data_IF_636449031604
#
_entry.id   IF_636449031604
#
_cell.length_a   1.000
_cell.length_b   1.000
_cell.length_c   1.000
_cell.angle_alpha   90.00
_cell.angle_beta   90.00
_cell.angle_gamma   90.00
#
_symmetry.space_group_name_H-M   'P 1'
#
loop_
_entity.id
_entity.type
_entity.pdbx_description
1 polymer ?
#
# COMPACT_ATOMS: atom_id res chain seq x y z
N UNK A 1 36.78 -36.33 -31.81
CA UNK A 1 38.04 -37.20 -32.07
C UNK A 1 38.77 -36.53 -30.71
N UNK A 2 39.29 -37.39 -30.11
CA UNK A 2 40.59 -37.15 -28.88
C UNK A 2 41.76 -36.51 -29.80
N UNK A 3 42.17 -35.83 -28.84
CA UNK A 3 43.25 -35.24 -29.92
C UNK A 3 44.70 -35.84 -30.20
N UNK A 4 44.73 -37.00 -29.28
CA UNK A 4 45.61 -38.03 -29.05
C UNK A 4 45.29 -39.08 -30.78
N UNK A 5 44.18 -39.53 -31.02
CA UNK A 5 43.35 -40.02 -32.16
C UNK A 5 43.70 -38.99 -33.34
N UNK A 6 43.86 -37.79 -33.92
CA UNK A 6 44.21 -36.81 -33.99
C UNK A 6 45.65 -36.75 -34.59
N UNK A 7 46.25 -36.75 -33.65
CA UNK A 7 48.00 -36.54 -33.41
C UNK A 7 48.19 -37.88 -34.21
N UNK A 8 47.75 -39.19 -33.71
CA UNK A 8 48.02 -40.62 -34.06
C UNK A 8 48.26 -40.68 -35.75
N UNK A 9 46.40 -40.18 -36.29
CA UNK A 9 46.16 -40.11 -37.62
C UNK A 9 46.90 -39.43 -38.45
N UNK A 10 48.42 -38.96 -37.97
CA UNK A 10 48.78 -37.72 -39.16
C UNK A 10 50.39 -38.21 -39.26
N UNK A 11 50.69 -39.13 -38.38
CA UNK A 11 51.90 -40.20 -38.26
C UNK A 11 51.95 -41.30 -39.20
N UNK A 12 53.11 -42.08 -39.84
CA UNK A 12 52.95 -42.74 -40.70
C UNK A 12 52.91 -43.91 -40.02
N UNK A 13 52.04 -44.78 -40.82
CA UNK A 13 51.02 -46.35 -40.13
C UNK A 13 52.47 -46.84 -39.40
N UNK A 14 53.55 -47.37 -39.63
CA UNK A 14 54.84 -47.55 -38.86
C UNK A 14 54.60 -47.16 -37.26
N UNK A 15 54.57 -46.19 -37.28
CA UNK A 15 54.53 -45.19 -35.71
C UNK A 15 53.19 -45.14 -34.90
N UNK A 16 52.30 -45.21 -36.19
CA UNK A 16 50.66 -45.16 -35.64
C UNK A 16 50.51 -46.73 -34.60
N UNK A 17 50.48 -47.63 -34.95
CA UNK A 17 50.57 -49.23 -34.22
C UNK A 17 51.10 -49.51 -32.98
N UNK A 18 52.60 -48.07 -32.98
CA UNK A 18 53.27 -48.46 -31.48
C UNK A 18 52.71 -48.27 -30.08
N UNK A 19 52.72 -48.66 -29.47
CA UNK A 19 51.89 -48.61 -27.78
C UNK A 19 52.67 -47.20 -27.05
N UNK A 20 53.90 -47.20 -27.67
CA UNK A 20 55.61 -46.36 -26.86
C UNK A 20 54.64 -45.10 -27.39
N UNK A 21 54.51 -44.97 -28.55
CA UNK A 21 54.63 -43.68 -29.00
C UNK A 21 53.22 -43.45 -29.02
N UNK A 22 52.20 -44.19 -29.21
CA UNK A 22 50.47 -44.16 -28.45
C UNK A 22 50.72 -43.24 -27.17
N UNK A 23 51.23 -43.81 -26.34
CA UNK A 23 51.28 -43.29 -24.71
C UNK A 23 52.06 -42.12 -24.29
N UNK A 24 53.21 -42.03 -25.52
CA UNK A 24 53.55 -40.53 -24.94
C UNK A 24 52.75 -39.43 -26.15
N UNK A 25 51.76 -39.61 -27.25
CA UNK A 25 51.17 -38.85 -27.74
C UNK A 25 50.02 -38.45 -27.01
N UNK A 26 49.44 -39.79 -26.05
CA UNK A 26 48.44 -39.48 -25.11
C UNK A 26 48.79 -38.59 -23.90
N UNK A 27 49.66 -38.38 -23.62
CA UNK A 27 50.43 -37.48 -22.52
C UNK A 27 50.39 -35.83 -22.97
N UNK A 28 51.13 -35.69 -24.58
CA UNK A 28 50.81 -34.57 -24.87
C UNK A 28 48.95 -34.37 -25.49
N UNK A 29 48.02 -35.26 -26.09
CA UNK A 29 47.16 -35.18 -26.19
C UNK A 29 46.37 -34.23 -24.91
N UNK A 30 46.96 -35.15 -23.61
CA UNK A 30 45.86 -34.92 -22.33
C UNK A 30 46.27 -33.50 -22.04
N UNK A 31 47.43 -33.01 -22.45
CA UNK A 31 47.59 -31.56 -22.39
C UNK A 31 47.33 -30.29 -22.71
N UNK A 32 47.10 -30.70 -24.18
CA UNK A 32 46.21 -30.10 -25.77
C UNK A 32 44.87 -30.10 -25.17
N UNK A 33 44.00 -31.03 -24.63
CA UNK A 33 42.93 -31.21 -23.90
C UNK A 33 42.31 -30.00 -22.97
N UNK A 34 43.60 -29.91 -21.65
CA UNK A 34 43.44 -29.19 -20.72
C UNK A 34 43.55 -27.96 -21.31
N UNK A 35 44.50 -27.48 -22.31
CA UNK A 35 44.95 -25.82 -22.52
C UNK A 35 43.54 -25.55 -23.75
N UNK A 36 42.63 -26.43 -24.01
CA UNK A 36 41.59 -26.17 -25.17
C UNK A 36 40.63 -25.92 -23.93
N UNK A 37 40.33 -26.44 -22.42
CA UNK A 37 39.44 -26.31 -21.34
C UNK A 37 39.92 -25.21 -21.12
N UNK A 38 41.47 -24.72 -20.81
CA UNK A 38 41.11 -23.74 -19.97
C UNK A 38 41.44 -22.33 -21.24
N UNK A 39 41.43 -22.34 -22.64
CA UNK A 39 41.11 -21.15 -23.75
C UNK A 39 39.47 -21.46 -23.62
N UNK A 40 38.62 -22.22 -23.62
CA UNK A 40 37.90 -21.92 -23.44
C UNK A 40 36.85 -21.61 -22.00
N UNK A 41 37.57 -21.76 -21.05
CA UNK A 41 36.98 -21.27 -19.59
C UNK A 41 37.71 -19.25 -19.75
N UNK A 42 38.50 -19.08 -20.75
CA UNK A 42 39.06 -17.76 -20.71
C UNK A 42 38.29 -17.41 -21.64
N UNK A 43 37.76 -17.87 -23.03
CA UNK A 43 36.90 -17.20 -23.85
C UNK A 43 35.75 -16.72 -23.58
N UNK A 44 34.95 -18.11 -22.29
CA UNK A 44 33.55 -17.74 -21.87
C UNK A 44 33.96 -16.70 -20.71
N UNK A 45 34.99 -16.56 -19.66
CA UNK A 45 35.04 -15.23 -18.89
C UNK A 45 34.43 -13.78 -19.29
N UNK A 46 35.07 -13.87 -20.61
CA UNK A 46 34.71 -12.70 -21.04
C UNK A 46 33.71 -11.88 -21.67
N UNK A 47 32.61 -13.19 -21.89
CA UNK A 47 31.25 -13.19 -21.78
C UNK A 47 30.25 -13.57 -20.80
N UNK A 48 29.44 -12.18 -20.45
CA UNK A 48 28.50 -12.57 -19.14
C UNK A 48 27.73 -13.73 -18.97
N UNK A 49 26.93 -14.10 -20.55
CA UNK A 49 25.90 -14.98 -19.81
C UNK A 49 26.70 -16.39 -19.91
N UNK A 50 27.85 -16.55 -20.40
CA UNK A 50 28.25 -17.88 -20.36
C UNK A 50 29.83 -18.19 -19.62
N UNK A 51 30.35 -17.08 -18.70
CA UNK A 51 31.01 -17.08 -17.50
C UNK A 51 30.45 -17.85 -16.47
N UNK A 52 31.35 -18.68 -15.92
CA UNK A 52 31.06 -19.87 -15.02
C UNK A 52 31.07 -19.27 -13.39
N UNK A 53 32.15 -18.39 -13.05
CA UNK A 53 31.93 -17.92 -12.05
C UNK A 53 31.42 -16.26 -11.40
N UNK A 54 30.95 -16.30 -10.15
CA UNK A 54 30.44 -15.00 -9.88
C UNK A 54 31.53 -13.93 -9.97
N UNK A 55 32.81 -14.12 -9.50
CA UNK A 55 33.51 -13.01 -9.59
C UNK A 55 33.79 -12.93 -11.14
N UNK A 56 34.06 -13.25 -11.72
CA UNK A 56 34.20 -13.14 -13.54
C UNK A 56 32.90 -12.23 -13.98
N UNK A 57 31.61 -12.78 -13.58
CA UNK A 57 30.36 -11.72 -14.17
C UNK A 57 30.48 -10.60 -13.09
N UNK A 58 30.56 -10.09 -11.86
CA UNK A 58 30.82 -9.18 -10.91
C UNK A 58 31.89 -7.83 -11.76
N UNK A 59 33.13 -8.54 -12.35
CA UNK A 59 33.82 -7.85 -13.10
C UNK A 59 33.83 -7.07 -14.36
N UNK A 60 32.70 -8.00 -14.97
CA UNK A 60 31.97 -7.00 -16.04
C UNK A 60 30.75 -6.86 -15.89
N UNK A 61 30.08 -6.79 -15.13
CA UNK A 61 29.09 -5.72 -14.04
C UNK A 61 29.06 -4.76 -13.73
N UNK A 62 30.37 -4.50 -13.51
CA UNK A 62 31.20 -3.14 -12.69
C UNK A 62 31.16 -2.18 -13.37
N UNK A 63 31.53 -2.49 -14.74
CA UNK A 63 31.81 -1.67 -15.96
C UNK A 63 29.93 -0.87 -16.03
N UNK A 64 29.15 -1.52 -15.69
CA UNK A 64 28.38 -0.71 -15.58
C UNK A 64 27.67 -0.25 -14.57
N UNK A 65 28.51 -0.21 -13.29
CA UNK A 65 28.11 -0.14 -12.15
C UNK A 65 27.35 -0.90 -11.00
N UNK A 66 26.82 -2.04 -11.44
CA UNK A 66 26.29 -2.72 -11.01
C UNK A 66 26.39 -3.65 -10.23
N UNK A 67 26.53 -3.57 -9.08
CA UNK A 67 27.08 -4.55 -7.64
C UNK A 67 26.37 -5.41 -7.57
N UNK A 68 26.95 -6.57 -7.22
CA UNK A 68 26.03 -8.08 -6.48
C UNK A 68 25.64 -7.77 -5.11
N UNK A 69 24.48 -8.52 -4.89
CA UNK A 69 23.93 -8.87 -2.96
C UNK A 69 24.28 -10.07 -2.50
N UNK A 70 25.04 -9.51 -1.32
CA UNK A 70 25.86 -11.11 -0.54
C UNK A 70 25.08 -12.47 -0.57
N UNK A 71 23.65 -12.66 -1.00
CA UNK A 71 22.74 -13.49 -1.25
C UNK A 71 22.53 -13.91 -2.44
N UNK A 72 22.94 -13.34 -3.50
CA UNK A 72 22.60 -13.62 -5.18
C UNK A 72 23.33 -14.71 -5.95
N UNK A 73 22.72 -15.74 -6.23
CA UNK A 73 23.86 -17.02 -6.61
C UNK A 73 24.30 -16.22 -8.49
N UNK A 74 25.12 -17.02 -9.33
CA UNK A 74 25.12 -16.68 -10.63
C UNK A 74 23.70 -16.13 -11.34
N UNK A 75 22.90 -17.33 -11.21
CA UNK A 75 21.54 -17.01 -11.85
C UNK A 75 20.79 -15.76 -11.37
N UNK A 76 20.77 -15.85 -10.63
CA UNK A 76 20.00 -14.37 -9.76
C UNK A 76 20.35 -13.19 -9.79
N UNK A 77 21.85 -13.15 -9.74
CA UNK A 77 22.48 -11.91 -10.24
C UNK A 77 22.68 -11.42 -11.81
N UNK A 78 22.69 -12.66 -13.12
CA UNK A 78 22.51 -12.37 -14.24
C UNK A 78 21.19 -11.75 -14.14
N UNK A 79 19.91 -12.21 -13.76
CA UNK A 79 18.63 -11.95 -13.71
C UNK A 79 18.80 -10.28 -13.39
N UNK A 80 19.23 -10.19 -12.21
CA UNK A 80 19.43 -8.60 -12.07
C UNK A 80 20.07 -7.61 -12.67
N UNK A 81 21.32 -8.28 -13.29
CA UNK A 81 22.05 -7.38 -13.86
C UNK A 81 21.42 -6.97 -15.72
N UNK A 82 20.84 -8.55 -16.18
CA UNK A 82 19.92 -8.19 -17.13
C UNK A 82 19.33 -7.13 -17.29
N UNK A 83 17.95 -7.34 -16.47
CA UNK A 83 16.88 -6.04 -16.01
C UNK A 83 17.09 -4.59 -15.70
N UNK A 84 18.19 -4.80 -14.64
CA UNK A 84 19.06 -3.50 -15.11
C UNK A 84 19.59 -2.73 -16.25
N UNK A 85 20.31 -3.62 -17.09
CA UNK A 85 21.12 -2.86 -17.90
C UNK A 85 20.31 -2.59 -19.01
N UNK A 86 18.83 -3.58 -19.35
CA UNK A 86 17.98 -3.21 -20.42
C UNK A 86 16.99 -1.97 -19.56
N UNK A 87 16.52 -2.14 -18.75
CA UNK A 87 16.25 -0.51 -17.92
C UNK A 87 16.89 0.77 -18.23
N UNK A 88 18.05 0.83 -18.03
CA UNK A 88 19.10 1.75 -18.53
C UNK A 88 19.11 1.95 -19.53
N UNK A 89 19.79 0.90 -20.83
CA UNK A 89 20.27 0.78 -22.13
C UNK A 89 19.14 1.35 -23.01
N UNK A 90 17.91 0.44 -23.07
CA UNK A 90 17.02 -0.13 -24.06
C UNK A 90 15.29 1.06 -24.18
N UNK A 91 15.38 0.69 -22.67
CA UNK A 91 13.95 1.67 -22.62
C UNK A 91 13.40 2.83 -21.88
N UNK A 92 14.44 3.20 -21.62
CA UNK A 92 14.97 4.70 -21.17
C UNK A 92 14.34 4.28 -19.14
N UNK A 93 15.73 4.95 -18.66
CA UNK A 93 15.29 5.39 -17.18
C UNK A 93 14.11 5.98 -17.23
N UNK A 94 13.84 6.13 -15.83
CA UNK A 94 12.49 7.04 -15.16
C UNK A 94 11.17 6.59 -15.99
N UNK A 95 11.17 6.27 -17.28
CA UNK A 95 9.67 6.53 -17.86
C UNK A 95 8.81 5.68 -17.05
N UNK A 96 7.58 5.35 -17.04
CA UNK A 96 6.34 4.52 -16.96
C UNK A 96 6.25 3.17 -17.39
N UNK A 97 6.78 3.17 -19.05
CA UNK A 97 7.05 1.95 -19.51
C UNK A 97 8.54 1.52 -19.30
N UNK A 98 9.37 1.79 -18.99
CA UNK A 98 10.50 1.51 -18.87
C UNK A 98 10.62 0.76 -17.17
N UNK A 99 9.58 1.29 -16.60
CA UNK A 99 9.97 0.95 -14.89
C UNK A 99 8.88 -0.61 -15.13
N UNK A 100 7.91 -0.65 -16.07
CA UNK A 100 6.96 -1.61 -15.76
C UNK A 100 7.54 -2.52 -16.36
N UNK A 101 8.69 -2.38 -17.70
CA UNK A 101 9.45 -3.27 -18.36
C UNK A 101 9.99 -4.22 -17.37
N UNK A 102 10.71 -3.34 -16.46
CA UNK A 102 11.67 -3.48 -15.97
C UNK A 102 11.24 -4.83 -14.56
N UNK A 103 10.10 -4.32 -14.18
CA UNK A 103 9.69 -5.19 -13.11
C UNK A 103 9.30 -6.46 -13.78
N UNK A 104 8.78 -6.59 -14.96
CA UNK A 104 8.11 -7.41 -15.91
C UNK A 104 9.38 -8.82 -16.17
N UNK A 105 10.52 -7.88 -16.86
CA UNK A 105 11.81 -8.63 -17.25
C UNK A 105 12.55 -9.45 -15.70
N UNK A 106 12.64 -8.55 -15.05
CA UNK A 106 12.79 -8.84 -13.58
C UNK A 106 12.43 -10.20 -12.97
N UNK A 107 11.05 -9.98 -12.87
CA UNK A 107 10.10 -10.87 -12.15
C UNK A 107 10.43 -12.34 -12.91
N UNK A 108 10.48 -12.48 -14.16
CA UNK A 108 10.27 -13.64 -15.06
C UNK A 108 12.04 -14.14 -14.96
N UNK A 109 12.91 -13.38 -15.07
CA UNK A 109 14.26 -13.60 -15.03
C UNK A 109 14.77 -14.34 -13.82
N UNK A 110 14.08 -13.84 -12.45
CA UNK A 110 14.44 -14.19 -11.08
C UNK A 110 13.82 -15.09 -10.58
N UNK A 111 12.65 -15.68 -11.06
CA UNK A 111 11.78 -16.42 -10.81
C UNK A 111 12.36 -18.27 -12.21
N UNK A 112 12.86 -17.72 -13.07
CA UNK A 112 13.57 -18.52 -13.68
C UNK A 112 15.07 -19.20 -13.18
N UNK A 113 15.77 -18.66 -12.69
CA UNK A 113 16.99 -18.55 -12.13
C UNK A 113 16.70 -19.43 -10.37
N UNK A 114 15.45 -19.41 -10.14
CA UNK A 114 14.94 -19.68 -9.21
C UNK A 114 14.35 -21.36 -8.93
N UNK A 115 13.50 -21.31 -10.05
CA UNK A 115 12.70 -22.57 -10.35
C UNK A 115 11.36 -22.69 -9.47
N UNK A 116 11.29 -21.15 -9.07
CA UNK A 116 10.28 -20.63 -8.64
C UNK A 116 8.99 -19.76 -8.69
N UNK A 117 7.77 -19.83 -8.79
CA UNK A 117 6.68 -18.62 -9.14
C UNK A 117 6.18 -18.61 -8.12
N UNK A 118 5.97 -16.85 -7.95
CA UNK A 118 6.10 -15.92 -6.67
C UNK A 118 4.79 -14.98 -7.01
N UNK A 119 5.05 -14.53 -8.71
CA UNK A 119 3.67 -13.62 -8.99
C UNK A 119 4.02 -14.36 -10.62
N UNK A 120 2.37 -14.19 -10.93
CA UNK A 120 1.69 -14.82 -11.93
C UNK A 120 2.28 -13.81 -13.31
N UNK A 121 2.23 -14.52 -14.13
CA UNK A 121 2.91 -13.92 -15.69
C UNK A 121 1.89 -12.83 -15.39
N UNK A 122 2.44 -11.06 -15.60
CA UNK A 122 1.53 -10.19 -15.71
C UNK A 122 1.03 -9.92 -17.29
N UNK A 123 0.33 -9.90 -17.11
CA UNK A 123 -0.70 -10.18 -18.74
C UNK A 123 -1.20 -8.27 -18.92
N UNK A 124 -1.02 -7.46 -18.01
CA UNK A 124 -1.29 -5.89 -18.59
C UNK A 124 -1.04 -5.58 -17.01
N UNK A 125 -0.92 -3.75 -17.32
CA UNK A 125 -0.79 -3.08 -16.12
C UNK A 125 -2.23 -2.74 -15.95
N UNK A 126 -3.08 -2.34 -14.75
CA UNK A 126 -3.98 -1.32 -13.96
C UNK A 126 -3.17 -0.13 -13.71
N UNK A 127 -4.17 0.90 -14.07
CA UNK A 127 -3.13 2.38 -13.42
C UNK A 127 -4.44 2.74 -12.27
N UNK A 128 -5.80 1.93 -11.89
CA UNK A 128 -6.62 2.64 -11.37
C UNK A 128 -6.78 1.97 -10.08
N UNK A 129 -7.11 2.33 -8.22
CA UNK A 129 -6.97 1.97 -7.29
C UNK A 129 -8.61 1.29 -6.97
N UNK A 130 -9.40 0.66 -7.50
CA UNK A 130 -10.94 0.00 -7.82
C UNK A 130 -10.05 -1.32 -7.28
N UNK A 131 -11.22 -1.56 -6.67
CA UNK A 131 -11.14 -2.85 -6.01
C UNK A 131 -11.94 -4.52 -7.03
N UNK A 132 -11.96 -4.00 -8.03
CA UNK A 132 -12.41 -5.41 -8.43
C UNK A 132 -11.98 -6.36 -9.05
N UNK A 133 -10.74 -6.30 -9.01
CA UNK A 133 -9.55 -7.65 -9.44
C UNK A 133 -8.41 -7.35 -8.20
N UNK A 134 -8.37 -8.32 -7.46
CA UNK A 134 -6.74 -8.65 -6.45
C UNK A 134 -5.78 -9.06 -7.34
N UNK A 135 -6.07 -9.75 -8.65
CA UNK A 135 -5.20 -10.50 -9.65
C UNK A 135 -4.20 -10.11 -10.47
N UNK A 136 -4.59 -8.53 -10.62
CA UNK A 136 -3.69 -7.97 -11.70
C UNK A 136 -2.66 -6.91 -11.02
N UNK A 137 -1.67 -7.07 -11.74
CA UNK A 137 -0.55 -5.87 -11.53
C UNK A 137 -1.26 -4.42 -11.72
N UNK A 138 -0.99 -3.58 -10.48
CA UNK A 138 -0.96 -2.11 -10.55
C UNK A 138 0.29 -1.27 -10.74
N UNK A 139 0.20 -0.48 -11.47
CA UNK A 139 1.15 1.12 -11.35
C UNK A 139 0.26 2.22 -11.05
N UNK A 140 0.40 2.65 -10.10
CA UNK A 140 -0.18 4.04 -9.61
C UNK A 140 0.15 5.03 -9.08
N UNK A 141 0.35 6.44 -10.06
CA UNK A 141 0.57 7.69 -10.32
C UNK A 141 -0.25 8.27 -8.73
N UNK A 142 0.96 9.14 -7.93
CA UNK A 142 0.91 9.73 -6.85
C UNK A 142 -0.29 9.08 -6.09
N UNK A 143 0.01 8.17 -5.54
CA UNK A 143 -1.21 6.99 -5.02
C UNK A 143 -1.77 7.90 -3.36
N UNK A 144 -2.91 7.39 -3.51
CA UNK A 144 -4.22 8.53 -2.66
C UNK A 144 -3.56 7.48 -1.00
N UNK A 145 -3.19 8.51 -0.39
CA UNK A 145 -2.99 7.94 0.90
C UNK A 145 -4.06 8.70 2.14
N UNK A 146 -4.85 7.67 3.03
CA UNK A 146 -5.53 8.27 3.77
C UNK A 146 -4.87 9.17 5.21
N UNK A 147 -5.17 10.30 5.18
CA UNK A 147 -5.20 11.27 6.65
C UNK A 147 -6.14 11.27 7.62
N UNK A 148 -5.58 11.43 8.80
CA UNK A 148 -6.57 11.89 9.74
C UNK A 148 -5.91 13.14 10.87
N UNK A 149 -7.35 13.47 11.63
CA UNK A 149 -6.67 14.12 12.15
C UNK A 149 -7.71 14.21 13.98
N UNK A 150 -7.41 14.67 14.63
CA UNK A 150 -8.11 14.64 16.09
C UNK A 150 -8.51 15.88 16.70
N UNK A 151 -9.43 16.76 17.19
CA UNK A 151 -9.84 17.54 17.20
C UNK A 151 -10.96 17.93 18.31
N UNK A 152 -10.05 18.67 19.51
CA UNK A 152 -8.62 18.91 19.59
C UNK A 152 -7.96 17.51 19.91
N UNK A 153 -6.32 17.41 19.45
CA UNK A 153 -5.85 16.41 20.17
C UNK A 153 -6.43 15.85 21.80
N UNK A 154 -6.34 16.37 22.58
CA UNK A 154 -6.82 16.13 23.87
C UNK A 154 -8.38 16.48 23.95
N UNK A 155 -9.82 15.60 24.81
CA UNK A 155 -10.55 16.43 25.10
C UNK A 155 -11.78 16.02 23.91
N UNK A 156 -12.82 16.85 24.10
CA UNK A 156 -13.87 17.22 23.14
C UNK A 156 -13.90 18.45 22.46
N UNK A 157 -14.61 18.58 21.39
CA UNK A 157 -14.51 20.05 20.52
C UNK A 157 -14.86 21.02 21.02
N UNK A 158 -14.92 21.90 21.58
CA UNK A 158 -15.45 23.09 21.76
C UNK A 158 -16.49 23.43 20.66
N UNK A 159 -17.52 24.42 21.34
CA UNK A 159 -18.19 25.11 19.99
C UNK A 159 -17.68 26.52 19.94
N UNK A 160 -17.46 27.00 18.60
CA UNK A 160 -16.81 27.91 18.39
C UNK A 160 -15.50 27.56 17.85
N UNK A 161 -15.35 26.25 18.09
CA UNK A 161 -13.62 26.04 17.98
C UNK A 161 -13.07 26.10 16.72
N UNK A 162 -12.05 27.06 16.48
CA UNK A 162 -11.51 26.86 15.12
C UNK A 162 -10.23 26.25 14.88
N UNK A 163 -9.70 25.55 13.63
CA UNK A 163 -8.74 24.60 13.50
C UNK A 163 -8.41 24.44 11.96
N UNK A 164 -7.67 24.19 11.79
CA UNK A 164 -6.95 24.24 10.44
C UNK A 164 -6.73 22.72 10.54
N UNK A 165 -6.31 22.59 9.14
CA UNK A 165 -6.10 20.91 8.18
C UNK A 165 -5.27 21.75 7.04
N UNK A 166 -4.06 21.33 6.78
CA UNK A 166 -3.00 21.50 5.54
C UNK A 166 -3.23 20.26 4.73
N UNK A 167 -4.12 20.49 3.40
CA UNK A 167 -3.64 19.47 2.60
C UNK A 167 -2.63 19.73 1.79
N UNK A 168 -1.71 18.17 1.83
CA UNK A 168 -0.43 18.72 1.41
C UNK A 168 -0.29 17.74 -0.71
N UNK A 169 -1.81 17.12 -0.46
CA UNK A 169 -1.87 16.66 -2.08
C UNK A 169 -1.63 17.40 -2.93
N UNK A 170 -1.79 17.07 -4.55
CA UNK A 170 -1.87 17.41 -5.80
C UNK A 170 -3.08 18.30 -5.81
N UNK A 171 -4.27 17.14 -5.49
CA UNK A 171 -5.65 17.41 -6.49
C UNK A 171 -6.44 17.75 -5.08
N UNK A 172 -7.48 18.61 -5.27
CA UNK A 172 -8.41 19.29 -4.02
C UNK A 172 -9.24 17.72 -3.80
N UNK A 173 -9.29 17.75 -2.10
CA UNK A 173 -10.15 16.08 -1.69
C UNK A 173 -11.09 16.39 -0.71
N UNK A 174 -12.37 15.34 -0.12
CA UNK A 174 -13.12 15.57 0.41
C UNK A 174 -12.92 15.08 1.45
N UNK A 175 -13.39 16.18 2.87
CA UNK A 175 -13.23 15.70 4.00
C UNK A 175 -14.66 14.81 4.70
N UNK A 176 -13.84 13.99 4.56
CA UNK A 176 -14.76 13.15 5.63
C UNK A 176 -14.35 13.31 7.63
N UNK A 177 -15.46 13.68 8.27
CA UNK A 177 -15.65 13.42 9.47
C UNK A 177 -16.77 12.37 10.59
N UNK A 178 -15.97 12.23 11.56
CA UNK A 178 -16.69 11.35 12.27
C UNK A 178 -16.67 12.30 13.77
N UNK A 179 -18.19 12.12 14.29
CA UNK A 179 -18.61 12.65 15.55
C UNK A 179 -18.88 11.84 16.16
N UNK A 180 -18.16 11.82 17.48
CA UNK A 180 -18.35 10.94 18.57
C UNK A 180 -19.08 11.48 20.06
N UNK A 181 -20.21 11.31 20.45
CA UNK A 181 -20.87 11.87 21.94
C UNK A 181 -19.75 11.43 23.20
N UNK A 182 -19.55 12.37 23.84
CA UNK A 182 -18.50 11.67 24.84
C UNK A 182 -18.93 12.09 26.35
N UNK A 183 -19.82 12.78 26.72
CA UNK A 183 -20.78 13.52 27.94
C UNK A 183 -21.84 12.60 28.22
N UNK A 184 -22.67 13.12 28.99
CA UNK A 184 -24.11 12.35 29.22
C UNK A 184 -25.38 13.67 28.51
N UNK A 185 -24.69 14.19 27.50
CA UNK A 185 -25.54 15.46 26.99
C UNK A 185 -25.43 14.75 25.84
N UNK A 186 -26.30 14.98 24.79
CA UNK A 186 -26.18 15.05 23.31
C UNK A 186 -25.78 15.74 23.01
N UNK A 187 -25.28 16.12 21.44
CA UNK A 187 -25.12 17.12 20.73
C UNK A 187 -25.57 17.23 19.61
N UNK A 188 -26.88 18.45 19.42
CA UNK A 188 -27.51 19.10 18.59
C UNK A 188 -27.28 19.72 17.30
N UNK A 189 -27.40 19.59 16.37
CA UNK A 189 -27.26 20.21 15.17
C UNK A 189 -25.77 20.75 14.99
N UNK A 190 -24.44 19.85 15.19
CA UNK A 190 -23.52 19.83 14.97
C UNK A 190 -23.32 20.81 13.49
N UNK A 191 -22.44 21.56 13.18
CA UNK A 191 -22.15 22.13 11.93
C UNK A 191 -20.48 22.02 11.57
N UNK A 192 -19.80 21.33 10.46
CA UNK A 192 -18.40 22.21 10.64
C UNK A 192 -18.66 22.62 9.00
N UNK A 193 -17.81 24.21 9.57
CA UNK A 193 -17.88 24.98 8.34
C UNK A 193 -16.24 24.78 7.57
N UNK A 194 -16.24 24.76 6.33
CA UNK A 194 -14.50 25.75 6.15
C UNK A 194 -14.55 26.84 5.21
N UNK A 195 -14.43 27.46 6.39
CA UNK A 195 -13.58 29.37 5.64
C UNK A 195 -13.30 29.43 5.17
N UNK A 196 -12.35 28.45 4.32
CA UNK A 196 -11.44 28.89 3.32
C UNK A 196 -12.07 29.03 2.01
N UNK A 197 -13.32 27.28 1.77
CA UNK A 197 -13.89 27.42 0.89
C UNK A 197 -15.32 27.64 0.76
N UNK A 198 -16.03 28.12 1.41
CA UNK A 198 -17.06 28.98 1.85
C UNK A 198 -17.99 27.65 1.99
N UNK A 199 -17.26 26.83 2.41
CA UNK A 199 -18.77 25.26 2.21
C UNK A 199 -18.67 25.05 3.77
N UNK A 200 -19.91 24.74 4.23
CA UNK A 200 -20.37 24.03 5.30
C UNK A 200 -21.16 22.75 5.20
N UNK A 201 -21.63 21.52 6.15
CA UNK A 201 -22.37 20.46 6.54
C UNK A 201 -22.93 20.91 8.00
N UNK A 202 -24.15 20.69 7.80
CA UNK A 202 -24.63 20.27 8.64
C UNK A 202 -25.60 19.38 9.14
N UNK A 203 -25.33 19.06 10.06
CA UNK A 203 -26.17 17.77 10.41
C UNK A 203 -27.59 18.03 11.26
N UNK A 204 -28.63 17.93 10.67
CA UNK A 204 -30.11 18.23 11.74
C UNK A 204 -30.61 16.91 12.25
N UNK A 205 -30.18 16.89 13.23
CA UNK A 205 -30.60 15.76 14.60
C UNK A 205 -29.61 15.89 15.58
N UNK A 206 -29.19 14.82 16.60
CA UNK A 206 -28.92 15.05 17.73
C UNK A 206 -27.73 13.84 17.32
N UNK A 207 -26.51 13.91 18.47
CA UNK A 207 -25.29 12.57 18.42
C UNK A 207 -25.71 12.25 19.73
N UNK A 208 -26.54 11.08 20.35
CA UNK A 208 -26.43 10.72 21.91
C UNK A 208 -25.24 10.78 22.18
N UNK A 209 -24.90 10.04 23.67
CA UNK A 209 -23.64 10.06 24.26
C UNK A 209 -23.20 8.51 23.88
N UNK A 210 -21.98 8.30 23.57
CA UNK A 210 -21.18 7.30 23.03
C UNK A 210 -21.33 6.55 21.60
N UNK A 211 -22.50 7.43 20.86
CA UNK A 211 -23.12 6.98 19.59
C UNK A 211 -21.94 8.09 18.69
N UNK A 212 -21.73 7.33 17.62
CA UNK A 212 -20.73 8.10 16.13
C UNK A 212 -21.53 8.05 14.97
N UNK A 213 -21.23 9.57 14.82
CA UNK A 213 -21.85 9.41 13.47
C UNK A 213 -21.04 9.72 12.34
N UNK A 214 -21.07 9.33 11.01
CA UNK A 214 -19.93 9.32 10.39
C UNK A 214 -20.53 9.98 9.11
N UNK A 215 -20.02 10.88 8.73
CA UNK A 215 -19.67 11.74 7.79
C UNK A 215 -19.02 11.31 6.60
N UNK A 216 -19.28 10.84 5.39
CA UNK A 216 -18.45 10.44 4.37
C UNK A 216 -18.41 10.65 3.06
N UNK A 217 -18.02 11.23 2.25
CA UNK A 217 -17.39 11.59 0.46
C UNK A 217 -17.77 10.35 -0.06
N UNK A 218 -18.70 10.53 -0.89
CA UNK A 218 -18.97 9.44 -1.85
C UNK A 218 -18.07 9.33 -2.85
N UNK A 219 -18.11 9.09 -4.24
CA UNK A 219 -16.99 9.09 -5.63
C UNK A 219 -17.44 10.27 -5.90
N UNK A 220 -18.66 10.74 -6.36
CA UNK A 220 -18.96 11.96 -6.64
C UNK A 220 -19.15 13.70 -6.16
N UNK A 221 -18.20 13.25 -4.65
CA UNK A 221 -18.57 14.08 -3.42
C UNK A 221 -19.39 14.54 -2.98
N UNK A 222 -20.40 13.60 -3.06
CA UNK A 222 -21.63 13.66 -2.50
C UNK A 222 -21.93 12.73 -0.86
N UNK A 223 -21.97 13.64 -0.26
CA UNK A 223 -21.87 13.26 1.60
C UNK A 223 -22.99 12.14 1.61
N UNK A 224 -22.46 11.21 2.63
CA UNK A 224 -23.62 10.10 3.52
C UNK A 224 -23.26 10.01 4.52
N UNK A 225 -24.21 10.34 5.69
CA UNK A 225 -24.30 10.30 6.97
C UNK A 225 -24.53 8.77 7.43
N UNK A 226 -24.46 8.15 8.48
CA UNK A 226 -25.14 7.44 8.87
C UNK A 226 -24.11 7.31 10.90
N UNK A 227 -25.58 6.79 11.53
CA UNK A 227 -25.55 7.26 12.99
C UNK A 227 -25.06 5.55 13.67
N UNK A 228 -24.07 5.32 14.15
CA UNK A 228 -24.18 3.93 14.64
C UNK A 228 -24.72 2.74 13.72
N UNK A 229 -24.26 2.89 12.05
CA UNK A 229 -24.46 2.14 10.58
C UNK A 229 -26.05 2.43 10.61
N UNK A 230 -26.58 3.29 11.25
CA UNK A 230 -28.07 3.43 10.82
C UNK A 230 -27.80 4.26 9.34
N UNK A 231 -28.10 4.88 8.35
CA UNK A 231 -28.44 5.84 7.53
C UNK A 231 -29.40 6.97 7.74
N UNK A 232 -28.25 8.18 7.94
CA UNK A 232 -29.41 9.24 8.41
C UNK A 232 -29.33 10.57 7.41
N UNK A 233 -28.14 9.82 6.09
CA UNK A 233 -28.35 10.99 4.93
C UNK A 233 -29.36 12.25 4.93
N UNK A 234 -30.52 11.86 4.98
CA UNK A 234 -31.61 12.59 4.81
C UNK A 234 -31.70 13.86 5.82
N UNK A 235 -31.01 13.34 7.02
CA UNK A 235 -30.70 14.70 7.51
C UNK A 235 -29.69 15.73 7.97
N UNK A 236 -28.97 15.34 6.96
CA UNK A 236 -27.55 16.24 5.85
C UNK A 236 -28.07 17.18 5.03
N UNK A 237 -27.02 18.10 5.57
CA UNK A 237 -27.33 19.80 4.54
C UNK A 237 -25.92 20.16 4.67
N UNK A 238 -26.07 20.48 2.90
CA UNK A 238 -25.07 21.22 2.72
C UNK A 238 -25.05 22.76 1.91
N UNK A 239 -23.89 23.62 2.54
CA UNK A 239 -24.05 24.86 2.23
C UNK A 239 -23.11 25.23 1.26
N UNK A 240 -23.09 26.11 0.28
CA UNK A 240 -22.38 26.87 -0.44
C UNK A 240 -22.30 28.20 -0.25
N UNK A 241 -21.10 28.84 -0.19
CA UNK A 241 -21.32 30.20 0.07
C UNK A 241 -21.87 30.75 1.72
N UNK A 242 -20.81 30.00 2.40
CA UNK A 242 -20.96 30.05 4.17
C UNK A 242 -19.68 31.45 4.08
N UNK A 243 -20.68 32.09 5.00
CA UNK A 243 -20.58 33.54 5.59
C UNK A 243 -20.34 33.49 6.65
N UNK A 244 -19.17 33.46 7.65
CA UNK A 244 -19.75 33.83 9.23
C UNK A 244 -20.06 35.34 9.41
N UNK A 245 -20.97 35.36 10.62
CA UNK A 245 -21.68 36.47 10.64
C UNK A 245 -22.72 36.92 10.07
N UNK A 246 -22.88 35.77 8.78
CA UNK A 246 -24.38 36.02 7.71
C UNK A 246 -25.76 35.07 7.72
N UNK A 247 -27.00 35.60 8.07
CA UNK A 247 -27.30 34.89 7.79
C UNK A 247 -27.64 33.98 6.52
N UNK A 248 -27.99 32.29 6.93
CA UNK A 248 -28.14 31.71 5.54
C UNK A 248 -29.33 31.46 5.38
N UNK A 249 -29.49 31.62 3.38
CA UNK A 249 -30.84 31.46 2.98
C UNK A 249 -31.05 29.92 2.13
N UNK A 250 -32.21 30.07 2.01
CA UNK A 250 -32.85 28.44 1.43
C UNK A 250 -31.60 28.11 0.14
N UNK A 251 -31.55 29.32 -0.39
CA UNK A 251 -30.73 29.57 -2.08
C UNK A 251 -29.51 28.97 -1.75
N UNK A 252 -28.46 28.82 -0.55
CA UNK A 252 -27.19 28.90 -0.19
C UNK A 252 -27.12 27.21 -0.20
N UNK A 253 -27.91 26.30 0.06
CA UNK A 253 -28.74 25.19 0.61
C UNK A 253 -28.59 24.42 -1.09
N UNK A 254 -27.45 23.16 -0.66
CA UNK A 254 -27.67 22.44 -2.27
C UNK A 254 -28.33 21.82 -2.14
N UNK A 255 -28.86 21.24 -3.32
CA UNK A 255 -29.95 20.52 -3.89
C UNK A 255 -29.56 18.74 -3.34
N UNK A 256 -28.27 18.52 -3.75
CA UNK A 256 -27.47 17.54 -3.11
C UNK A 256 -26.58 17.46 -2.13
N UNK A 257 -26.61 16.90 -0.87
CA UNK A 257 -25.87 17.57 -0.09
C UNK A 257 -24.56 16.66 -0.45
N UNK A 258 -23.61 17.93 -0.30
CA UNK A 258 -22.25 17.98 -0.95
C UNK A 258 -20.70 17.51 0.58
N UNK A 259 -20.00 16.85 0.14
CA UNK A 259 -19.24 16.87 1.24
C UNK A 259 -18.38 18.38 1.18
N UNK A 260 -18.02 18.76 1.79
CA UNK A 260 -16.96 19.62 2.45
C UNK A 260 -15.68 19.53 1.31
N UNK A 261 -14.89 20.43 0.59
CA UNK A 261 -13.93 19.80 0.16
C UNK A 261 -12.88 21.00 0.69
N UNK A 262 -11.42 20.06 0.59
CA UNK A 262 -10.52 20.78 1.15
C UNK A 262 -9.91 20.92 -0.17
N UNK A 263 -9.27 22.32 -0.41
CA UNK A 263 -8.01 22.85 -1.16
C UNK A 263 -6.86 22.68 -0.66
N UNK A 264 -5.87 22.61 -2.03
CA UNK A 264 -4.71 22.01 -1.43
C UNK A 264 -3.95 23.38 -0.65
N UNK A 265 -3.23 23.11 0.27
CA UNK A 265 -2.72 24.03 1.21
C UNK A 265 -3.95 24.03 2.68
N UNK A 266 -3.87 25.70 3.22
CA UNK A 266 -4.20 25.91 4.37
C UNK A 266 -5.94 25.97 4.72
N UNK A 267 -6.76 24.76 5.32
CA UNK A 267 -7.82 25.11 5.18
C UNK A 267 -8.47 25.43 6.53
N UNK A 268 -8.90 26.40 7.10
CA UNK A 268 -9.35 27.21 8.11
C UNK A 268 -10.84 26.54 8.36
N UNK A 269 -11.14 25.37 9.58
CA UNK A 269 -12.33 24.98 9.74
C UNK A 269 -12.85 25.08 11.02
N UNK A 270 -13.90 25.63 10.95
CA UNK A 270 -15.10 25.88 12.01
C UNK A 270 -16.23 25.03 12.74
N UNK A 271 -15.97 24.55 13.64
CA UNK A 271 -17.40 23.73 14.35
C UNK A 271 -18.30 24.75 15.53
N UNK A 272 -19.13 24.73 14.97
CA UNK A 272 -20.32 25.57 15.63
C UNK A 272 -22.01 24.63 15.61
N UNK A 273 -22.38 24.72 16.84
CA UNK A 273 -23.80 24.14 17.13
C UNK A 273 -24.76 25.28 16.64
N UNK A 274 -25.49 24.96 16.04
CA UNK A 274 -26.68 25.69 15.70
C UNK A 274 -28.30 26.13 15.79
N UNK A 275 -28.92 27.07 16.20
CA UNK A 275 -30.27 26.72 16.52
C UNK A 275 -31.29 26.27 15.76
N UNK A 276 -31.70 25.31 15.49
CA UNK A 276 -33.04 25.43 14.39
C UNK A 276 -34.18 25.43 15.48
N UNK A 277 -35.27 26.09 15.08
CA UNK A 277 -37.01 26.29 15.73
C UNK A 277 -37.25 25.14 16.44
N UNK A 278 -37.29 24.04 15.60
CA UNK A 278 -38.41 22.48 15.00
C UNK A 278 -37.19 21.26 16.01
N UNK A 279 -35.88 21.73 16.71
CA UNK A 279 -35.07 21.32 17.29
C UNK A 279 -34.60 21.21 18.56
N UNK A 280 -34.97 20.43 19.53
CA UNK A 280 -34.20 20.17 20.95
C UNK A 280 -33.04 21.11 20.63
N UNK A 281 -32.62 21.19 22.12
CA UNK A 281 -31.26 22.03 22.75
C UNK A 281 -31.06 23.64 22.86
N UNK A 282 -31.81 24.06 22.95
CA UNK A 282 -31.94 25.88 22.13
C UNK A 282 -31.14 26.14 23.74
N UNK A 283 -30.64 25.87 24.93
CA UNK A 283 -29.49 26.20 25.93
C UNK A 283 -28.22 26.09 25.54
N UNK A 284 -27.90 25.08 24.37
CA UNK A 284 -26.71 24.92 23.82
C UNK A 284 -26.11 25.36 22.72
N UNK A 285 -27.41 26.43 21.91
CA UNK A 285 -26.89 26.62 20.67
C UNK A 285 -26.64 28.06 20.67
N UNK A 286 -26.30 28.11 19.72
CA UNK A 286 -25.93 29.73 19.12
C UNK A 286 -27.13 30.50 18.33
N UNK A 287 -27.70 31.48 18.88
CA UNK A 287 -29.06 31.83 18.72
C UNK A 287 -28.70 33.15 17.64
N UNK A 288 -27.37 33.70 17.57
CA UNK A 288 -26.91 34.44 16.63
C UNK A 288 -25.97 33.62 15.95
N UNK A 289 -25.74 34.18 14.42
CA UNK A 289 -24.94 33.84 12.98
C UNK A 289 -23.63 34.58 13.89
N UNK A 290 -22.72 34.09 14.71
CA UNK A 290 -21.59 33.43 14.98
C UNK A 290 -20.19 33.98 14.00
N UNK A 291 -19.45 35.77 13.88
CA UNK A 291 -18.51 35.95 13.57
C UNK A 291 -17.16 34.91 14.08
N UNK A 292 -16.41 35.48 13.37
CA UNK A 292 -15.42 34.34 13.23
C UNK A 292 -14.34 34.97 14.50
N UNK A 293 -14.99 36.14 15.05
CA UNK A 293 -13.98 37.38 16.22
C UNK A 293 -15.07 36.51 17.18
N UNK A 294 -16.23 35.98 17.71
CA UNK A 294 -16.67 35.27 18.40
C UNK A 294 -15.99 33.79 19.35
N UNK A 295 -15.80 34.29 20.30
CA UNK A 295 -14.91 33.36 21.05
C UNK A 295 -16.39 32.50 22.35
N UNK A 296 -15.33 31.28 23.00
CA UNK A 296 -16.02 30.73 24.45
C UNK A 296 -15.19 31.51 25.23
N UNK A 297 -16.06 32.54 26.10
CA UNK A 297 -15.68 33.42 27.45
C UNK A 297 -15.33 32.71 28.27
N UNK A 298 -14.26 32.76 29.54
CA UNK A 298 -14.07 32.27 30.65
C UNK A 298 -13.83 33.00 31.66
N UNK A 299 -15.01 32.83 32.73
CA UNK A 299 -14.49 33.66 34.07
C UNK A 299 -13.59 33.97 34.19
N UNK A 300 -13.47 35.39 34.72
CA UNK A 300 -11.80 35.85 34.67
C UNK A 300 -10.83 36.00 33.99
N UNK A 301 -11.04 35.57 32.28
CA UNK A 301 -10.01 35.31 31.69
C UNK A 301 -10.46 36.09 29.99
N UNK A 302 -11.79 36.64 29.78
CA UNK A 302 -11.91 37.17 28.84
C UNK A 302 -13.00 38.67 28.83
N UNK A 303 -13.15 39.62 28.02
CA UNK A 303 -13.79 40.56 28.30
C UNK A 303 -14.80 40.09 27.78
N UNK A 304 -16.18 40.60 28.12
CA UNK A 304 -18.02 39.85 27.17
C UNK A 304 -18.31 40.22 26.45
N UNK A 305 -17.20 41.40 25.96
CA UNK A 305 -18.01 42.53 24.45
C UNK A 305 -18.35 41.54 23.50
N UNK A 306 -16.93 40.07 23.35
CA UNK A 306 -17.60 39.54 21.86
C UNK A 306 -17.05 38.25 22.57
N UNK A 307 -17.94 37.57 23.33
CA UNK A 307 -17.51 35.83 23.66
C UNK A 307 -19.00 35.35 24.44
N UNK A 308 -19.21 34.20 24.55
CA UNK A 308 -20.29 33.58 24.84
C UNK A 308 -19.75 32.46 25.98
N UNK A 309 -20.95 32.77 26.76
CA UNK A 309 -20.20 31.65 27.92
C UNK A 309 -19.95 30.26 27.45
N UNK A 310 -19.02 29.93 28.54
CA UNK A 310 -17.94 28.79 28.20
C UNK A 310 -19.04 27.37 28.15
N UNK A 311 -19.21 26.64 27.12
CA UNK A 311 -20.07 25.12 27.23
C UNK A 311 -18.94 24.32 26.94
N UNK A 312 -19.49 23.18 27.70
CA UNK A 312 -18.55 22.04 27.87
C UNK A 312 -18.28 21.47 26.46
N UNK A 313 -17.30 20.59 26.28
CA UNK A 313 -17.33 20.02 25.07
C UNK A 313 -17.96 18.63 25.30
N UNK A 314 -19.09 18.40 24.41
CA UNK A 314 -20.07 17.01 24.23
C UNK A 314 -19.70 16.09 23.06
N UNK A 315 -18.81 16.65 22.07
CA UNK A 315 -18.33 15.70 21.16
C UNK A 315 -16.99 15.44 21.03
N UNK A 316 -16.23 14.31 20.39
CA UNK A 316 -14.93 14.52 19.64
C UNK A 316 -15.39 14.37 18.33
N UNK A 317 -14.38 15.27 17.72
CA UNK A 317 -14.21 15.49 15.98
C UNK A 317 -13.03 14.84 15.87
N UNK A 318 -13.07 13.90 14.46
CA UNK A 318 -11.91 13.31 13.64
C UNK A 318 -12.04 13.85 12.77
N UNK A 319 -11.61 14.22 11.87
CA UNK A 319 -11.16 14.62 10.50
C UNK A 319 -10.43 13.80 9.68
N UNK A 320 -10.88 12.92 8.27
CA UNK A 320 -10.69 12.06 7.27
C UNK A 320 -10.05 12.67 5.76
N UNK A 321 -9.34 13.08 5.26
CA UNK A 321 -9.09 12.87 3.83
C UNK A 321 -8.37 11.94 3.41
N UNK A 322 -8.28 11.80 1.93
CA UNK A 322 -7.52 11.16 1.20
C UNK A 322 -6.73 11.97 0.26
N UNK A 323 -5.02 12.09 0.09
CA UNK A 323 -3.70 12.90 -0.13
C UNK A 323 -3.86 12.02 -1.42
N UNK A 324 -3.63 12.69 -2.78
CA UNK A 324 -2.58 12.08 -3.99
C UNK A 324 -1.54 12.75 -3.40
N UNK A 325 -0.26 12.21 -3.45
CA UNK A 325 0.87 12.29 -2.96
C UNK A 325 1.97 12.62 -4.52
N UNK A 326 2.64 13.83 -4.25
CA UNK A 326 3.45 14.65 -4.98
C UNK A 326 4.13 13.64 -5.23
N UNK A 327 4.94 13.51 -6.85
CA UNK A 327 6.31 13.13 -7.09
C UNK A 327 6.38 11.74 -6.61
N UNK A 328 5.52 10.62 -6.46
CA UNK A 328 5.40 9.46 -5.98
C UNK A 328 4.69 8.53 -6.66
N UNK A 329 4.70 7.01 -6.82
CA UNK A 329 4.16 5.95 -7.34
C UNK A 329 4.15 4.65 -6.74
N UNK A 330 3.50 3.67 -6.63
CA UNK A 330 3.01 2.31 -6.09
C UNK A 330 3.27 1.56 -7.09
N UNK A 331 3.85 0.56 -6.81
CA UNK A 331 3.39 -0.82 -7.63
C UNK A 331 2.98 -1.68 -6.50
N UNK A 332 1.62 -2.06 -7.11
CA UNK A 332 1.09 -3.31 -6.41
C UNK A 332 1.39 -4.47 -7.32
N UNK A 333 1.60 -5.51 -6.88
CA UNK A 333 2.09 -6.81 -7.69
C UNK A 333 1.23 -8.04 -7.08
N UNK A 334 0.30 -8.88 -7.44
CA UNK A 334 -0.46 -10.24 -6.92
C UNK A 334 0.45 -10.89 -6.88
N UNK A 335 1.03 -11.17 -5.48
CA UNK A 335 0.88 -12.65 -4.99
C UNK A 335 0.25 -14.09 -5.66
N UNK A 336 1.24 -14.72 -6.16
CA UNK A 336 0.85 -15.92 -6.94
C UNK A 336 0.71 -17.30 -5.46
N UNK A 337 -0.24 -18.42 -5.73
CA UNK A 337 0.34 -19.49 -5.02
C UNK A 337 1.35 -19.68 -5.78
N UNK A 338 2.78 -19.78 -4.51
CA UNK A 338 3.98 -20.60 -4.47
C UNK A 338 4.09 -21.70 -4.94
N UNK A 339 4.35 -21.80 -6.09
CA UNK A 339 4.99 -23.26 -6.54
C UNK A 339 6.36 -23.29 -6.49
N UNK A 340 6.71 -24.17 -5.64
CA UNK A 340 8.58 -24.46 -5.52
C UNK A 340 8.36 -26.42 -5.34
N UNK A 341 9.36 -26.47 -6.67
CA UNK A 341 9.78 -27.82 -6.99
C UNK A 341 10.73 -28.67 -5.97
N UNK A 342 11.38 -28.31 -5.15
CA UNK A 342 12.70 -28.25 -4.75
C UNK A 342 12.91 -27.81 -3.26
N UNK A 343 12.71 -26.57 -3.24
CA UNK A 343 12.83 -25.87 -1.76
C UNK A 343 11.44 -26.10 -0.44
N UNK A 344 12.13 -25.98 0.53
CA UNK A 344 11.37 -25.60 1.51
C UNK A 344 10.34 -24.34 2.05
N UNK A 345 9.09 -24.80 2.69
CA UNK A 345 8.88 -23.45 2.52
C UNK A 345 9.09 -21.99 3.26
N UNK A 346 10.18 -22.47 4.01
CA UNK A 346 10.77 -21.16 4.45
C UNK A 346 11.58 -20.45 3.78
N UNK A 347 12.54 -21.66 2.59
CA UNK A 347 13.37 -21.01 1.72
C UNK A 347 12.45 -20.13 0.55
N UNK A 348 11.61 -20.68 0.11
CA UNK A 348 10.58 -20.55 -0.77
C UNK A 348 10.08 -18.58 -0.17
N UNK A 349 9.86 -18.70 1.16
CA UNK A 349 9.77 -17.34 1.78
C UNK A 349 10.79 -16.32 1.98
N UNK A 350 11.75 -17.10 2.15
CA UNK A 350 12.96 -15.99 2.27
C UNK A 350 13.44 -15.41 0.80
N UNK A 351 12.86 -16.19 -0.45
CA UNK A 351 13.36 -15.75 -1.70
C UNK A 351 12.39 -14.97 -2.50
N UNK A 352 11.15 -14.98 -1.71
CA UNK A 352 10.09 -14.42 -2.04
C UNK A 352 10.15 -12.86 -1.44
N UNK A 353 10.69 -12.42 -0.14
CA UNK A 353 11.40 -11.60 0.32
C UNK A 353 12.45 -10.74 -0.82
N UNK A 354 13.49 -11.46 -0.93
CA UNK A 354 14.44 -10.90 -1.06
C UNK A 354 14.24 -10.83 -3.27
N UNK A 355 13.30 -11.22 -3.45
CA UNK A 355 12.58 -10.23 -4.66
C UNK A 355 12.14 -8.99 -4.86
N UNK A 356 11.20 -8.72 -3.33
CA UNK A 356 10.37 -7.34 -3.32
C UNK A 356 11.32 -6.66 -2.92
N UNK A 357 12.47 -7.33 -2.27
CA UNK A 357 13.57 -6.19 -1.79
C UNK A 357 14.90 -5.49 -2.99
N UNK A 358 14.73 -6.67 -4.04
CA UNK A 358 15.44 -5.90 -5.19
C UNK A 358 14.58 -5.76 -6.66
N UNK A 359 13.67 -5.69 -6.36
CA UNK A 359 12.11 -4.57 -7.09
C UNK A 359 12.54 -3.82 -6.90
N UNK A 360 12.18 -3.57 -5.19
CA UNK A 360 12.78 -2.06 -4.23
C UNK A 360 13.68 -1.53 -4.79
N UNK A 361 14.90 -2.03 -4.67
CA UNK A 361 16.04 -1.55 -5.22
C UNK A 361 16.24 -1.43 -6.27
N UNK A 362 15.66 -2.12 -7.26
CA UNK A 362 16.05 -1.69 -8.70
C UNK A 362 14.91 -0.49 -9.13
N UNK A 363 14.04 -0.63 -8.66
CA UNK A 363 13.17 0.46 -9.16
C UNK A 363 13.82 1.99 -8.34
N UNK A 364 14.13 1.77 -6.99
CA UNK A 364 14.85 3.12 -6.66
C UNK A 364 16.40 3.69 -7.70
N UNK A 365 16.80 2.31 -8.02
CA UNK A 365 17.90 3.21 -9.26
C UNK A 365 17.91 3.56 -10.64
N UNK A 366 16.03 2.83 -10.63
CA UNK A 366 15.78 3.96 -11.87
C UNK A 366 14.77 4.35 -12.09
N UNK A 367 14.29 5.29 -11.30
CA UNK A 367 13.49 6.48 -10.83
C UNK A 367 14.57 7.47 -10.60
N UNK A 368 13.28 8.80 -11.04
CA UNK A 368 14.24 10.13 -10.45
C UNK A 368 14.50 10.45 -9.47
N UNK A 369 15.43 11.46 -9.45
CA UNK A 369 15.76 11.72 -8.05
C UNK A 369 14.35 12.81 -7.40
N UNK A 370 14.27 12.30 -6.24
CA UNK A 370 12.95 12.99 -5.30
C UNK A 370 11.90 12.30 -5.66
N UNK A 371 11.80 11.29 -6.58
CA UNK A 371 10.14 10.81 -6.09
C UNK A 371 10.10 9.59 -5.87
N UNK A 372 9.40 9.59 -4.36
CA UNK A 372 9.38 8.50 -3.47
C UNK A 372 8.63 7.15 -4.55
N UNK A 373 8.69 5.93 -3.91
CA UNK A 373 8.55 4.72 -4.99
C UNK A 373 8.39 3.86 -4.01
N UNK A 374 7.18 2.80 -3.90
CA UNK A 374 7.05 1.77 -2.96
C UNK A 374 6.58 0.87 -4.22
N UNK A 375 7.33 -0.59 -3.64
CA UNK A 375 6.42 -1.88 -4.56
C UNK A 375 6.51 -2.75 -3.28
N UNK A 376 4.77 -3.01 -3.00
CA UNK A 376 4.20 -4.17 -2.41
C UNK A 376 3.92 -5.21 -3.34
N UNK A 377 3.68 -6.55 -3.17
CA UNK A 377 3.61 -8.19 -3.15
C UNK A 377 2.22 -8.46 -2.39
N UNK A 378 1.31 -8.04 -2.87
CA UNK A 378 -0.30 -8.50 -2.15
C UNK A 378 -0.04 -9.84 -1.52
N UNK A 379 -0.51 -10.16 -0.49
CA UNK A 379 -0.67 -11.79 -0.01
C UNK A 379 -1.47 -12.23 -0.92
N UNK A 380 -1.19 -13.74 -1.38
CA UNK A 380 -2.21 -14.01 -2.06
C UNK A 380 -3.73 -14.45 -1.72
N UNK A 381 -4.81 -14.39 -1.68
CA UNK A 381 -5.82 -14.02 -1.53
C UNK A 381 -7.22 -14.76 -1.90
N UNK A 382 -7.72 -16.13 -0.96
CA UNK A 382 -8.60 -16.67 -1.76
C UNK A 382 -10.05 -16.59 -1.48
N UNK A 383 -10.51 -15.21 -1.62
CA UNK A 383 -11.96 -15.01 -0.88
C UNK A 383 -13.13 -16.42 -1.31
N UNK A 384 -13.16 -16.95 -0.96
CA UNK A 384 -14.02 -18.04 -0.56
C UNK A 384 -15.87 -17.32 -0.40
N UNK A 385 -16.67 -16.83 -1.01
CA UNK A 385 -17.68 -16.52 -0.85
C UNK A 385 -18.43 -17.51 -0.50
N UNK A 386 -18.47 -17.95 0.49
CA UNK A 386 -19.80 -18.40 1.07
C UNK A 386 -21.13 -17.29 1.53
N UNK A 387 -22.23 -17.95 1.01
CA UNK A 387 -23.73 -17.64 1.09
C UNK A 387 -23.85 -18.01 2.35
N UNK A 388 -23.23 -18.05 3.33
CA UNK A 388 -23.35 -19.14 4.49
C UNK A 388 -24.26 -17.55 6.12
N UNK A 389 -25.25 -17.97 6.16
CA UNK A 389 -25.75 -17.20 7.10
C UNK A 389 -25.48 -17.52 8.42
N UNK A 390 -25.00 -17.18 9.52
CA UNK A 390 -24.39 -17.18 10.60
C UNK A 390 -24.76 -17.28 11.45
N UNK A 391 -26.23 -17.95 11.46
CA UNK A 391 -27.33 -18.45 12.57
C UNK A 391 -26.98 -18.91 13.63
N UNK A 392 -25.61 -19.73 13.76
CA UNK A 392 -25.34 -20.49 15.31
C UNK A 392 -24.26 -20.63 15.33
N UNK A 393 -23.38 -20.07 16.22
CA UNK A 393 -22.14 -20.20 16.90
C UNK A 393 -21.95 -21.30 18.05
N UNK A 394 -22.59 -22.45 17.14
CA UNK A 394 -21.56 -23.42 18.24
C UNK A 394 -20.80 -23.98 17.49
N UNK A 395 -19.39 -24.46 18.73
CA UNK A 395 -18.35 -25.12 18.23
C UNK A 395 -18.36 -26.06 17.40
N UNK A 396 -18.38 -25.90 16.11
CA UNK A 396 -18.39 -27.36 15.14
C UNK A 396 -16.70 -27.73 15.38
N UNK A 397 -16.67 -28.78 15.76
CA UNK A 397 -15.15 -29.75 15.24
C UNK A 397 -15.43 -30.29 14.08
N UNK A 398 -14.46 -29.75 12.92
CA UNK A 398 -14.56 -30.59 11.42
C UNK A 398 -13.82 -32.34 11.88
N UNK A 399 -14.17 -33.36 11.39
CA UNK A 399 -13.40 -34.48 11.70
C UNK A 399 -12.98 -34.24 9.75
N UNK A 400 -11.50 -34.51 9.58
CA UNK A 400 -10.97 -34.52 8.20
C UNK A 400 -11.06 -36.23 8.31
N UNK A 401 -11.65 -37.00 6.84
CA UNK A 401 -11.06 -38.69 7.02
C UNK A 401 -10.13 -38.39 5.81
N UNK A 402 -9.10 -39.15 6.56
CA UNK A 402 -7.67 -39.30 5.66
C UNK A 402 -8.15 -41.32 5.41
N UNK A 403 -8.33 -41.65 4.71
CA UNK A 403 -8.18 -43.16 3.90
C UNK A 403 -7.41 -44.48 4.51
N UNK A 404 -6.82 -43.90 5.65
CA UNK A 404 -6.10 -44.76 6.37
C UNK A 404 -6.18 -44.32 8.08
N UNK A 405 -7.29 -45.14 8.38
CA UNK A 405 -8.37 -45.05 9.98
C UNK A 405 -7.73 -45.04 10.92
N UNK A 406 -6.85 -43.66 11.55
CA UNK A 406 -6.37 -43.39 12.75
C UNK A 406 -6.62 -42.14 13.26
N UNK A 407 -7.88 -42.15 14.35
CA UNK A 407 -8.23 -40.73 14.84
C UNK A 407 -7.29 -40.28 15.62
N UNK A 408 -6.67 -39.04 15.19
CA UNK A 408 -5.71 -38.21 16.08
C UNK A 408 -6.28 -36.94 15.50
N UNK A 409 -6.55 -35.75 16.67
CA UNK A 409 -6.84 -34.68 16.23
C UNK A 409 -5.50 -34.24 15.64
N UNK A 410 -5.54 -33.27 14.67
CA UNK A 410 -4.56 -32.32 14.09
C UNK A 410 -3.45 -31.71 15.29
N UNK A 411 -2.64 -31.85 15.62
CA UNK A 411 -1.43 -31.19 16.54
C UNK A 411 -1.44 -29.82 15.88
N UNK A 412 -2.11 -29.45 14.81
CA UNK A 412 -1.70 -28.13 14.05
C UNK A 412 -3.05 -27.01 14.04
N UNK A 413 -3.51 -27.06 15.36
CA UNK A 413 -4.77 -26.03 15.29
C UNK A 413 -4.27 -24.32 15.27
N UNK A 414 -4.69 -24.39 13.80
CA UNK A 414 -5.09 -22.87 13.34
C UNK A 414 -6.68 -22.81 13.96
N UNK A 415 -6.92 -22.41 15.39
CA UNK A 415 -8.25 -22.03 15.75
C UNK A 415 -8.75 -21.10 15.93
N UNK A 416 -9.24 -20.81 15.03
CA UNK A 416 -10.08 -19.45 14.64
C UNK A 416 -10.51 -19.27 15.71
N UNK A 417 -10.59 -18.22 16.57
CA UNK A 417 -11.79 -17.90 17.57
C UNK A 417 -10.72 -18.50 19.04
N UNK A 418 -9.82 -17.81 19.68
CA UNK A 418 -9.56 -17.61 20.80
C UNK A 418 -8.77 -15.80 20.92
N UNK A 419 -9.44 -14.79 20.54
CA UNK A 419 -8.81 -13.68 21.24
C UNK A 419 -8.98 -14.12 22.70
N UNK A 420 -7.64 -14.21 23.79
CA UNK A 420 -7.69 -13.78 24.70
C UNK A 420 -8.52 -12.52 25.29
N UNK A 421 -9.65 -12.44 25.65
CA UNK A 421 -10.46 -11.25 26.41
C UNK A 421 -11.61 -12.51 27.24
N UNK A 422 -10.70 -12.57 28.47
CA UNK A 422 -11.07 -13.17 29.68
C UNK A 422 -10.22 -13.65 30.73
N UNK A 423 -9.16 -12.39 30.81
CA UNK A 423 -8.42 -12.37 32.21
C UNK A 423 -7.87 -10.90 32.48
N UNK A 424 -8.79 -10.18 32.80
CA UNK A 424 -8.13 -8.98 33.85
C UNK A 424 -9.76 -8.72 34.54
N UNK A 425 -10.07 -9.16 35.65
CA UNK A 425 -10.78 -8.41 36.86
C UNK A 425 -9.79 -8.09 37.85
N UNK A 426 -9.84 -6.63 38.01
CA UNK A 426 -9.54 -5.62 39.42
C UNK A 426 -8.40 -6.46 40.52
N UNK A 427 -7.27 -5.62 40.30
CA UNK A 427 -7.04 -4.85 41.81
C UNK A 427 -6.76 -3.31 41.22
#
# INVERSE_FOLDING_TARGET
MSHTGGMLSRLPLLYREGDLVGRILALCGLQIEILDELMLGIQQSHWFDSTKEVSEAEKLASVLGIERESWQDLGEYRAWVHALRNGWLKNGTTTVYGLKTFIEEYINLYQDAVDTVFVPPIRGWREEDKTESEDSARFIENPKIKKYKYIPENGGIEPLHQFTINQRGIDDTSLHLLYTGITSTPEYVPVCANITTGQALIYLGEIPPGKRLWITAGPSGIAGASLEGEDVTKKLRSITGYQPGMPWSDEQFDEKTLAIKLVRGENRLWFLPVAHYDRTGLDRFLLAFADTIMHQGRLDETSFDQSLFYQQPVIKLTAAWYEAVPASFAVSLSGGIMRFRKAGEDVAETRRRRLIFSLQNGVNSLKAAGIKAAVSLAPFTEVQHQRDTLRDVSPKTFSSYGPTGRDAPPKTGAIFGKSKFEEVKFS
#
